data_IF_670932809641
#
_entry.id   IF_670932809641
#
_cell.length_a   1.000
_cell.length_b   1.000
_cell.length_c   1.000
_cell.angle_alpha   90.00
_cell.angle_beta   90.00
_cell.angle_gamma   90.00
#
_symmetry.space_group_name_H-M   'P 1'
#
loop_
_entity.id
_entity.type
_entity.pdbx_description
1 polymer ?
#
# COMPACT_ATOMS: atom_id res chain seq x y z
N UNK A 1 -26.09 -13.00 -32.95
CA UNK A 1 -25.31 -11.69 -31.99
C UNK A 1 -24.18 -10.96 -33.38
N UNK A 2 -24.78 -11.48 -35.18
CA UNK A 2 -23.06 -11.60 -35.78
C UNK A 2 -24.06 -10.69 -36.82
N UNK A 3 -24.86 -10.12 -37.45
CA UNK A 3 -25.29 -9.35 -37.83
C UNK A 3 -24.21 -8.19 -38.49
N UNK A 4 -24.25 -7.32 -37.01
CA UNK A 4 -22.83 -6.43 -37.31
C UNK A 4 -22.18 -6.59 -37.26
N UNK A 5 -20.79 -7.48 -37.18
CA UNK A 5 -19.45 -7.87 -37.37
C UNK A 5 -20.06 -8.30 -38.80
N UNK A 6 -20.84 -8.99 -39.55
CA UNK A 6 -21.29 -9.49 -40.80
C UNK A 6 -21.27 -7.97 -41.76
N UNK A 7 -21.75 -7.16 -41.60
CA UNK A 7 -21.48 -5.53 -42.26
C UNK A 7 -20.81 -5.18 -42.18
N UNK A 8 -20.06 -4.90 -40.95
CA UNK A 8 -18.58 -4.42 -40.69
C UNK A 8 -17.67 -4.96 -41.69
N UNK A 9 -17.72 -6.47 -42.26
CA UNK A 9 -17.12 -7.13 -43.06
C UNK A 9 -17.34 -7.00 -44.50
N UNK A 10 -18.52 -6.63 -44.71
CA UNK A 10 -19.17 -6.16 -46.00
C UNK A 10 -19.12 -4.90 -46.46
N UNK A 11 -18.77 -3.93 -46.22
CA UNK A 11 -18.27 -2.49 -46.18
C UNK A 11 -17.13 -2.78 -46.43
N UNK A 12 -15.88 -3.37 -45.43
CA UNK A 12 -14.96 -3.35 -46.00
C UNK A 12 -14.31 -4.15 -47.40
N UNK A 13 -15.19 -5.15 -47.90
CA UNK A 13 -15.13 -5.82 -48.99
C UNK A 13 -15.82 -5.41 -50.43
N UNK A 14 -16.79 -4.40 -50.36
CA UNK A 14 -17.55 -4.20 -51.39
C UNK A 14 -16.81 -2.91 -52.25
N UNK A 15 -16.89 -3.47 -53.42
CA UNK A 15 -16.24 -2.87 -54.50
C UNK A 15 -17.55 -2.36 -55.48
N UNK A 16 -17.59 -1.55 -56.11
CA UNK A 16 -16.87 -0.08 -56.49
C UNK A 16 -16.69 1.02 -56.05
N UNK A 17 -17.21 1.33 -55.01
CA UNK A 17 -16.67 2.77 -54.36
C UNK A 17 -15.50 2.31 -53.12
N UNK A 18 -14.53 2.20 -53.15
CA UNK A 18 -13.38 2.16 -51.80
C UNK A 18 -14.12 2.90 -50.87
N UNK A 19 -15.19 2.59 -49.99
CA UNK A 19 -15.10 3.27 -49.00
C UNK A 19 -13.68 3.32 -48.34
N UNK A 20 -13.67 4.70 -47.14
CA UNK A 20 -12.28 5.11 -46.26
C UNK A 20 -12.45 4.24 -45.68
N UNK A 21 -11.33 4.30 -44.87
CA UNK A 21 -11.34 3.28 -43.34
C UNK A 21 -12.34 3.18 -41.98
N UNK A 22 -13.23 1.89 -42.57
CA UNK A 22 -14.46 2.19 -41.49
C UNK A 22 -13.76 1.88 -39.83
N UNK A 23 -14.03 3.00 -39.48
CA UNK A 23 -13.37 3.12 -37.92
C UNK A 23 -14.65 2.35 -37.30
N UNK A 24 -14.28 1.34 -36.49
CA UNK A 24 -15.43 0.73 -35.97
C UNK A 24 -15.38 1.14 -34.44
N UNK A 25 -16.45 1.56 -33.99
CA UNK A 25 -16.64 3.01 -32.14
C UNK A 25 -16.81 1.68 -31.68
N UNK A 26 -17.14 0.75 -31.60
CA UNK A 26 -17.04 -0.58 -30.62
C UNK A 26 -15.57 -0.89 -30.36
N UNK A 27 -15.06 -1.61 -31.71
CA UNK A 27 -13.87 -2.17 -31.79
C UNK A 27 -12.56 -1.16 -30.99
N UNK A 28 -12.91 0.21 -31.25
CA UNK A 28 -11.68 1.34 -30.97
C UNK A 28 -12.01 1.76 -29.82
N UNK A 29 -13.61 1.56 -28.45
CA UNK A 29 -13.89 1.64 -27.30
C UNK A 29 -13.24 0.35 -26.47
N UNK A 30 -13.13 -0.82 -27.26
CA UNK A 30 -12.77 -2.30 -26.41
C UNK A 30 -11.40 -2.04 -26.47
N UNK A 31 -10.80 -1.77 -27.06
CA UNK A 31 -9.26 -1.29 -26.93
C UNK A 31 -9.26 -0.17 -26.20
N UNK A 32 -9.51 1.02 -26.06
CA UNK A 32 -9.26 1.98 -25.37
C UNK A 32 -9.96 1.67 -23.40
N UNK A 33 -10.80 0.26 -23.09
CA UNK A 33 -11.03 -0.02 -22.25
C UNK A 33 -10.34 -0.74 -21.45
N UNK A 34 -8.78 -1.21 -22.34
CA UNK A 34 -7.79 -2.37 -21.52
C UNK A 34 -7.36 -0.80 -20.95
N UNK A 35 -7.19 -1.18 -19.61
CA UNK A 35 -6.01 -0.97 -19.13
C UNK A 35 -4.59 -0.35 -19.04
N UNK A 36 -4.01 0.87 -19.82
CA UNK A 36 -2.67 -0.10 -20.53
C UNK A 36 -1.59 0.44 -19.90
N UNK A 37 -2.09 0.72 -18.02
CA UNK A 37 -0.97 0.58 -16.68
C UNK A 37 -0.96 -1.10 -16.58
N UNK A 38 -2.10 -1.56 -16.63
CA UNK A 38 -1.81 -3.12 -16.35
C UNK A 38 -0.98 -3.69 -17.50
N UNK A 39 -1.28 -3.66 -18.52
CA UNK A 39 -0.16 -4.54 -19.64
C UNK A 39 1.23 -3.94 -19.64
N UNK A 40 0.75 -2.33 -18.79
CA UNK A 40 2.80 -2.17 -18.80
C UNK A 40 3.40 -2.71 -17.48
N UNK A 41 2.67 -3.33 -17.04
CA UNK A 41 3.51 -4.11 -15.57
C UNK A 41 3.24 -3.78 -14.03
N UNK A 42 2.47 -2.17 -13.82
CA UNK A 42 2.96 -1.51 -12.93
C UNK A 42 2.24 -1.65 -11.69
N UNK A 43 1.56 -3.02 -11.61
CA UNK A 43 0.53 -4.26 -10.82
C UNK A 43 1.98 -4.49 -10.23
N UNK A 44 2.39 -5.32 -10.64
CA UNK A 44 3.50 -5.68 -10.10
C UNK A 44 4.78 -5.17 -9.54
N UNK A 45 5.32 -3.69 -10.08
CA UNK A 45 6.25 -3.03 -9.32
C UNK A 45 5.77 -2.58 -8.30
N UNK A 46 4.21 -1.95 -8.22
CA UNK A 46 3.38 -1.05 -7.25
C UNK A 46 3.21 -2.43 -5.87
N UNK A 47 2.66 -3.59 -5.94
CA UNK A 47 3.32 -4.95 -4.98
C UNK A 47 4.75 -4.93 -4.31
N UNK A 48 5.91 -5.11 -5.03
CA UNK A 48 6.78 -5.14 -4.65
C UNK A 48 7.50 -3.93 -4.07
N UNK A 49 7.04 -2.62 -4.11
CA UNK A 49 7.24 -1.87 -3.90
C UNK A 49 6.55 -1.08 -2.24
N UNK A 50 5.63 -1.60 -1.92
CA UNK A 50 4.75 -1.82 -0.98
C UNK A 50 5.52 -2.67 -0.24
N UNK A 51 5.67 -4.08 -0.37
CA UNK A 51 6.37 -4.84 0.11
C UNK A 51 7.81 -4.50 0.91
N UNK A 52 8.55 -4.06 -0.03
CA UNK A 52 9.55 -3.62 0.50
C UNK A 52 9.86 -2.14 1.54
N UNK A 53 8.95 -1.43 1.40
CA UNK A 53 8.77 -0.59 2.77
C UNK A 53 7.84 -1.05 3.19
N UNK A 54 6.73 -2.01 3.16
CA UNK A 54 6.39 -2.55 4.57
C UNK A 54 7.41 -3.44 5.60
N UNK A 55 8.09 -3.91 4.56
CA UNK A 55 9.52 -4.84 5.49
C UNK A 55 10.68 -4.10 5.89
N UNK A 56 10.59 -2.70 5.72
CA UNK A 56 11.74 -2.16 6.03
C UNK A 56 11.01 -1.07 7.09
N UNK A 57 9.89 -1.22 7.12
CA UNK A 57 8.87 -0.28 8.30
C UNK A 57 8.78 -1.01 9.43
N UNK A 58 8.78 -2.39 9.33
CA UNK A 58 8.56 -3.63 10.13
C UNK A 58 10.04 -3.90 10.85
N UNK A 59 10.79 -3.36 10.23
CA UNK A 59 12.46 -3.36 10.97
C UNK A 59 12.63 -2.17 11.89
N UNK A 60 12.17 -0.89 11.26
CA UNK A 60 12.44 0.09 11.86
C UNK A 60 11.78 0.76 13.08
N UNK A 61 10.47 -0.31 13.23
CA UNK A 61 9.29 -0.26 14.15
C UNK A 61 10.03 -1.67 15.27
N UNK A 62 10.93 -2.49 14.90
CA UNK A 62 11.41 -3.31 16.15
C UNK A 62 12.76 -2.74 16.81
N UNK A 63 13.55 -1.94 15.12
CA UNK A 63 14.45 -1.27 16.29
C UNK A 63 14.30 -0.14 17.16
N UNK A 64 13.38 0.66 16.57
CA UNK A 64 12.83 1.80 17.41
C UNK A 64 12.33 0.95 19.13
N UNK A 65 11.87 0.28 18.56
CA UNK A 65 10.57 -0.57 19.61
C UNK A 65 12.32 -1.27 20.88
N UNK A 66 13.04 -1.80 20.52
CA UNK A 66 14.34 -2.24 21.06
C UNK A 66 15.03 -0.82 21.32
N UNK A 67 15.45 0.21 20.92
CA UNK A 67 15.83 1.39 21.53
C UNK A 67 15.01 2.04 22.68
N UNK A 68 13.61 2.04 22.70
CA UNK A 68 12.52 2.68 23.76
C UNK A 68 12.55 1.67 24.55
N UNK A 69 12.84 0.33 24.88
CA UNK A 69 12.81 -0.40 25.85
C UNK A 69 14.28 -0.27 26.43
N UNK A 70 15.18 -0.31 25.69
CA UNK A 70 16.83 -0.39 26.57
C UNK A 70 16.84 1.06 27.03
N UNK A 71 16.10 2.20 26.37
CA UNK A 71 16.39 3.59 27.30
C UNK A 71 15.46 3.48 28.72
N UNK A 72 14.49 2.98 28.59
CA UNK A 72 13.43 2.73 29.83
C UNK A 72 13.62 1.51 30.60
N UNK A 73 14.98 0.65 30.34
CA UNK A 73 15.42 -0.36 31.44
C UNK A 73 15.38 0.57 32.78
N UNK A 74 16.21 1.94 32.97
CA UNK A 74 16.36 2.89 33.80
C UNK A 74 15.00 2.90 34.63
N UNK A 75 14.04 3.11 33.88
CA UNK A 75 12.96 3.89 34.60
C UNK A 75 11.89 2.59 35.01
N UNK A 76 12.54 1.69 34.70
CA UNK A 76 11.84 0.23 34.77
C UNK A 76 12.19 0.16 36.63
N UNK A 77 13.60 0.29 36.46
CA UNK A 77 14.47 -0.08 38.11
C UNK A 77 13.83 1.05 39.36
N UNK A 78 13.15 2.04 38.87
CA UNK A 78 12.38 3.24 39.47
C UNK A 78 10.96 3.04 39.50
N UNK A 79 10.62 2.32 38.52
CA UNK A 79 9.15 1.94 38.62
C UNK A 79 8.72 0.90 39.36
N UNK A 80 9.79 -0.12 40.27
CA UNK A 80 9.61 -1.04 41.05
C UNK A 80 10.01 -0.69 41.93
N UNK A 81 10.60 0.84 42.57
CA UNK A 81 10.51 0.80 43.83
C UNK A 81 9.21 1.94 44.24
N UNK A 82 8.43 2.40 43.55
CA UNK A 82 7.35 2.77 43.77
C UNK A 82 5.92 2.05 43.59
N UNK A 83 6.35 0.86 43.08
CA UNK A 83 4.97 -0.17 42.86
C UNK A 83 4.59 -0.72 41.88
N UNK A 84 4.62 0.21 40.88
CA UNK A 84 4.00 0.28 39.26
C UNK A 84 4.56 -1.87 38.76
N UNK A 85 3.64 -1.63 37.89
CA UNK A 85 3.12 -3.42 37.59
C UNK A 85 4.02 -3.52 35.54
N UNK A 86 4.38 -4.41 35.44
CA UNK A 86 5.17 -4.47 34.29
C UNK A 86 3.99 -4.30 33.42
N UNK A 87 2.47 -4.82 33.42
CA UNK A 87 1.83 -4.32 32.01
C UNK A 87 1.88 -2.75 31.74
N UNK A 88 1.66 -2.29 32.98
CA UNK A 88 1.44 -0.60 33.00
C UNK A 88 2.66 -0.21 31.16
N UNK A 89 3.74 -0.83 31.46
CA UNK A 89 4.91 -0.34 30.54
C UNK A 89 4.50 -1.28 29.05
N UNK A 90 3.98 -2.13 29.32
CA UNK A 90 3.88 -2.96 27.80
C UNK A 90 2.53 -2.20 27.55
N UNK A 91 1.63 -1.66 27.56
CA UNK A 91 0.37 -0.84 27.65
C UNK A 91 1.17 0.39 26.89
N UNK A 92 2.23 1.11 27.41
CA UNK A 92 2.69 2.44 27.05
C UNK A 92 3.73 2.08 25.48
N UNK A 93 4.19 1.39 25.79
CA UNK A 93 4.87 0.47 24.23
C UNK A 93 3.59 0.78 23.21
N UNK A 94 2.69 -0.32 23.63
CA UNK A 94 1.77 -0.44 22.72
C UNK A 94 1.07 0.94 22.23
N UNK A 95 0.48 1.88 23.25
CA UNK A 95 -0.10 3.13 23.02
C UNK A 95 1.01 3.82 22.20
N UNK A 96 2.44 4.10 22.21
CA UNK A 96 3.50 4.55 21.30
C UNK A 96 3.46 4.07 20.19
N UNK A 97 3.58 2.58 20.08
CA UNK A 97 3.26 2.29 18.69
C UNK A 97 2.03 2.70 17.77
N UNK A 98 0.92 2.37 18.38
CA UNK A 98 -0.38 2.76 17.73
C UNK A 98 -0.82 4.37 17.57
N UNK A 99 0.20 4.91 18.12
CA UNK A 99 -0.06 6.49 17.87
C UNK A 99 0.95 6.45 16.71
N UNK A 100 2.21 6.36 16.37
CA UNK A 100 2.70 6.39 15.32
C UNK A 100 2.37 5.57 14.12
N UNK A 101 1.38 4.61 13.83
CA UNK A 101 1.16 3.91 13.29
C UNK A 101 0.18 4.75 12.39
N UNK A 102 -0.75 5.11 13.61
CA UNK A 102 -2.08 5.85 12.95
C UNK A 102 -1.84 7.68 12.25
N UNK A 103 -0.83 8.41 12.90
CA UNK A 103 -0.07 9.64 12.09
C UNK A 103 0.70 8.82 11.19
N UNK A 104 1.15 8.03 10.90
CA UNK A 104 2.20 7.22 9.64
C UNK A 104 1.14 6.82 8.58
N UNK A 105 0.42 6.12 8.85
CA UNK A 105 -1.35 6.02 7.82
C UNK A 105 -1.77 7.42 7.48
N UNK A 106 -2.42 8.01 8.17
CA UNK A 106 -2.74 9.30 8.30
C UNK A 106 -2.08 10.13 7.23
N UNK A 107 -0.88 10.34 7.46
CA UNK A 107 0.21 11.00 6.70
C UNK A 107 0.08 10.55 5.28
N UNK A 108 0.79 9.03 5.25
CA UNK A 108 0.73 8.13 3.94
C UNK A 108 -0.67 8.32 3.12
N UNK A 109 -1.80 8.16 3.62
CA UNK A 109 -3.04 7.87 3.04
C UNK A 109 -3.25 9.78 2.18
N UNK A 110 -2.94 10.58 3.22
CA UNK A 110 -3.31 12.19 2.34
C UNK A 110 -1.73 12.44 1.66
N UNK A 111 -0.59 12.26 1.81
CA UNK A 111 0.15 12.30 1.00
C UNK A 111 0.23 11.68 -0.30
N UNK A 112 0.17 10.39 -0.88
CA UNK A 112 -0.44 9.33 -1.50
C UNK A 112 -1.95 10.08 -2.44
N UNK A 113 -2.82 10.80 -1.91
CA UNK A 113 -3.71 11.22 -2.46
C UNK A 113 -3.49 12.63 -2.79
N UNK A 114 -2.41 12.90 -3.03
CA UNK A 114 -2.03 14.35 -3.17
C UNK A 114 -1.19 13.95 -4.10
N UNK A 115 -0.16 12.92 -3.84
CA UNK A 115 0.60 12.47 -5.12
C UNK A 115 -0.20 12.34 -6.25
N UNK A 116 -1.41 11.40 -6.20
CA UNK A 116 -2.25 10.68 -7.47
C UNK A 116 -2.62 11.67 -7.92
N UNK A 117 -3.37 12.95 -7.02
CA UNK A 117 -4.06 14.05 -8.21
C UNK A 117 -3.12 14.77 -8.98
N UNK A 118 -1.66 15.05 -8.40
CA UNK A 118 -0.67 15.89 -9.02
C UNK A 118 -0.32 15.04 -10.12
N UNK A 119 0.22 13.68 -10.28
CA UNK A 119 0.79 12.66 -11.26
C UNK A 119 -0.35 12.46 -12.37
N UNK A 120 -1.67 12.23 -12.20
CA UNK A 120 -2.91 11.83 -13.05
C UNK A 120 -2.18 12.94 -14.62
N UNK A 121 -2.82 14.08 -14.40
CA UNK A 121 -2.46 14.66 -16.04
C UNK A 121 -1.18 14.71 -16.37
N UNK A 122 -0.09 14.24 -15.74
CA UNK A 122 1.08 13.59 -16.50
C UNK A 122 1.08 12.54 -17.27
N UNK A 123 0.33 11.13 -16.48
CA UNK A 123 0.61 9.84 -17.33
C UNK A 123 -0.61 9.81 -18.80
N UNK A 124 -1.50 11.21 -18.51
CA UNK A 124 -2.23 11.29 -19.82
C UNK A 124 -1.62 12.26 -20.61
N UNK A 125 -0.57 12.39 -20.48
CA UNK A 125 0.12 13.31 -22.00
C UNK A 125 0.70 12.55 -22.46
N UNK A 126 0.80 12.26 -24.36
CA UNK A 126 1.63 11.66 -24.79
C UNK A 126 2.72 12.85 -24.91
N UNK A 127 4.32 12.33 -25.31
CA UNK A 127 5.47 12.52 -25.74
C UNK A 127 5.33 14.20 -26.82
N UNK A 128 4.51 13.85 -27.44
CA UNK A 128 3.78 15.40 -28.51
C UNK A 128 2.82 16.43 -28.04
N UNK A 129 2.23 16.16 -26.77
CA UNK A 129 1.39 17.55 -26.06
C UNK A 129 0.16 17.04 -26.55
N UNK A 130 -0.22 16.29 -27.06
CA UNK A 130 -1.96 16.32 -27.64
C UNK A 130 -2.56 15.27 -26.51
N UNK A 131 -3.74 15.95 -25.57
CA UNK A 131 -4.32 15.37 -24.93
C UNK A 131 -4.99 14.15 -25.54
N UNK A 132 -4.23 13.05 -24.64
CA UNK A 132 -4.87 11.52 -24.93
C UNK A 132 -6.69 11.64 -24.40
N UNK A 133 -7.37 11.28 -25.72
CA UNK A 133 -8.71 11.34 -25.60
C UNK A 133 -8.60 9.71 -25.43
N UNK A 134 -10.15 9.36 -24.37
CA UNK A 134 -10.63 9.98 -22.61
C UNK A 134 -9.45 10.25 -22.01
N UNK A 135 -10.06 11.65 -21.32
CA UNK A 135 -9.54 12.06 -20.29
C UNK A 135 -9.39 11.19 -19.13
N UNK A 136 -8.32 10.82 -18.50
CA UNK A 136 -7.77 10.22 -17.10
C UNK A 136 -8.63 10.62 -15.90
N UNK A 137 -9.86 9.98 -15.42
CA UNK A 137 -10.94 10.41 -14.06
C UNK A 137 -10.22 9.36 -13.35
N UNK A 138 -10.05 9.99 -11.96
CA UNK A 138 -9.63 9.29 -10.69
C UNK A 138 -10.59 8.52 -10.47
N UNK A 139 -11.02 7.31 -10.90
CA UNK A 139 -11.96 6.20 -10.19
C UNK A 139 -10.78 5.58 -9.04
N UNK A 140 -11.52 5.58 -7.71
CA UNK A 140 -11.28 4.86 -6.96
C UNK A 140 -11.88 4.23 -6.60
N UNK A 141 -11.19 2.62 -6.78
CA UNK A 141 -12.03 1.37 -6.00
C UNK A 141 -11.71 1.24 -4.68
N UNK A 142 -12.91 1.70 -4.37
CA UNK A 142 -12.77 1.44 -3.14
C UNK A 142 -13.10 0.26 -2.42
N UNK A 143 -12.97 -1.30 -2.99
CA UNK A 143 -12.86 -2.66 -2.34
C UNK A 143 -11.80 -2.46 -2.89
N UNK A 144 -10.69 -2.61 -3.55
CA UNK A 144 -9.55 -2.94 -3.69
C UNK A 144 -8.69 -1.73 -2.55
N UNK A 145 -8.94 -0.50 -2.36
CA UNK A 145 -8.70 0.39 -1.24
C UNK A 145 -8.60 -0.78 -0.05
N UNK A 146 -9.70 -0.67 0.54
CA UNK A 146 -10.17 -1.04 1.51
C UNK A 146 -9.54 -2.64 1.61
N UNK A 147 -9.19 -3.41 0.81
CA UNK A 147 -8.65 -4.40 0.66
C UNK A 147 -6.75 -4.31 1.34
N UNK A 148 -6.53 -3.51 0.53
CA UNK A 148 -5.05 -3.05 0.56
C UNK A 148 -4.73 -2.78 1.84
N UNK A 149 -5.70 -1.79 2.90
CA UNK A 149 -5.30 -1.44 4.07
C UNK A 149 -6.17 -2.40 5.37
N UNK A 150 -6.45 -3.21 5.08
CA UNK A 150 -7.30 -4.41 5.76
C UNK A 150 -5.98 -5.59 5.89
N UNK A 151 -4.81 -5.43 4.73
CA UNK A 151 -3.72 -6.20 4.96
C UNK A 151 -2.52 -5.17 5.47
N UNK A 152 -2.33 -4.31 5.23
CA UNK A 152 -1.98 -3.03 6.30
C UNK A 152 -1.84 -3.34 7.40
N UNK A 153 -3.10 -3.44 7.94
CA UNK A 153 -3.65 -3.37 9.49
C UNK A 153 -2.76 -4.80 9.72
N UNK A 154 -3.09 -5.53 9.50
CA UNK A 154 -2.34 -6.90 9.38
C UNK A 154 -1.27 -7.42 10.18
N UNK A 155 -0.46 -6.13 8.95
CA UNK A 155 0.50 -6.36 8.71
C UNK A 155 1.52 -5.94 9.64
N UNK A 156 0.93 -4.58 10.54
CA UNK A 156 1.27 -3.93 11.26
C UNK A 156 0.88 -4.29 12.73
N UNK A 157 -0.16 -5.11 12.80
CA UNK A 157 -0.90 -5.80 13.89
C UNK A 157 0.46 -7.07 13.99
N UNK A 158 0.73 -7.45 12.92
CA UNK A 158 1.97 -8.92 13.29
C UNK A 158 3.45 -7.79 13.57
N UNK A 159 4.03 -6.81 13.34
CA UNK A 159 5.05 -6.43 13.89
C UNK A 159 4.97 -5.57 15.37
N UNK A 160 3.56 -5.13 15.86
CA UNK A 160 3.33 -4.90 17.15
C UNK A 160 3.67 -5.99 18.06
N UNK A 161 2.76 -7.19 17.54
CA UNK A 161 2.79 -8.37 18.56
C UNK A 161 3.90 -9.36 18.17
N UNK A 162 4.74 -9.07 17.49
CA UNK A 162 6.20 -9.90 16.89
C UNK A 162 7.16 -8.60 17.79
N UNK A 163 7.42 -7.36 18.13
CA UNK A 163 7.59 -6.85 19.10
C UNK A 163 7.52 -7.08 20.63
N UNK A 164 6.05 -7.19 20.49
CA UNK A 164 5.52 -7.73 22.06
C UNK A 164 6.46 -8.87 23.03
N UNK A 165 6.83 -10.22 21.24
CA UNK A 165 6.76 -11.76 21.63
C UNK A 165 8.46 -11.62 22.29
N UNK A 166 9.08 -10.39 21.46
CA UNK A 166 10.78 -10.39 21.33
C UNK A 166 11.52 -9.48 22.60
N UNK A 167 10.33 -8.56 23.23
CA UNK A 167 10.65 -7.99 24.53
C UNK A 167 10.17 -9.14 26.09
N UNK A 168 9.11 -9.45 25.55
CA UNK A 168 8.85 -10.91 26.63
C UNK A 168 10.13 -11.63 27.06
N UNK A 169 9.97 -12.43 25.71
CA UNK A 169 11.52 -13.17 25.44
C UNK A 169 12.47 -12.92 25.89
N UNK A 170 13.09 -11.49 25.70
CA UNK A 170 14.58 -10.82 26.40
C UNK A 170 14.17 -11.07 27.87
N UNK A 171 13.21 -10.58 28.36
CA UNK A 171 13.00 -10.43 29.91
C UNK A 171 13.02 -11.59 31.11
N UNK A 172 12.78 -12.98 29.50
CA UNK A 172 12.87 -14.01 30.61
C UNK A 172 14.02 -15.10 30.78
N UNK A 173 15.25 -14.04 29.65
CA UNK A 173 16.86 -15.19 29.58
C UNK A 173 17.28 -14.19 30.69
N UNK A 174 16.91 -12.87 31.12
CA UNK A 174 17.75 -12.31 32.40
C UNK A 174 17.10 -12.89 33.44
N UNK A 175 16.22 -13.21 33.72
CA UNK A 175 15.69 -13.69 34.65
C UNK A 175 16.76 -14.51 35.14
N UNK A 176 17.09 -16.02 34.72
CA UNK A 176 17.29 -16.71 34.55
C UNK A 176 19.02 -16.57 35.35
N UNK A 177 19.61 -15.71 34.66
CA UNK A 177 21.14 -15.56 35.13
C UNK A 177 21.49 -14.64 36.15
N UNK A 178 20.00 -13.86 37.29
CA UNK A 178 19.87 -13.25 38.03
C UNK A 178 19.76 -14.22 39.05
N UNK A 179 19.80 -15.58 39.09
CA UNK A 179 19.26 -16.37 40.17
C UNK A 179 20.45 -17.55 40.29
N UNK A 180 21.87 -16.80 39.80
CA UNK A 180 23.19 -17.54 40.18
C UNK A 180 24.14 -16.70 40.34
N UNK A 181 23.70 -15.16 40.91
CA UNK A 181 24.42 -14.03 41.98
C UNK A 181 23.90 -14.28 42.96
#
# INVERSE_FOLDING_TARGET
>A
EDEWSDLVISLKNETPFPIGSVLDTRDALSKANIDPLVKAGWKALLFIAFGAILLLSAIGFVSHAYVSFRNREVQFALMRTIGLSMNQLISLIWLEQALIIIVGMSLGTWMGARLGAVIMPFLGSDDQGAQVVPPFIMQVDWTNLLTTYLGMVVVFTLVIVGVIFLIRRMSLNRALRLGEM
#
